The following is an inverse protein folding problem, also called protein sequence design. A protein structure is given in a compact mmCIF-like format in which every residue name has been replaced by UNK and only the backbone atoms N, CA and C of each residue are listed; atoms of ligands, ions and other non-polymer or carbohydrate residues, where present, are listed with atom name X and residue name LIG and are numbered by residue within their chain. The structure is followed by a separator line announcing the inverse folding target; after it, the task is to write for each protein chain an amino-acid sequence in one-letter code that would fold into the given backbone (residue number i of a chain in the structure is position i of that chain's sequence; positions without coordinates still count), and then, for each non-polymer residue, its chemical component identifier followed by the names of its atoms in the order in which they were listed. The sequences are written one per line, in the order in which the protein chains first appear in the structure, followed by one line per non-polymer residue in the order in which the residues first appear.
data_IF_693005353119
#
_entry.id   IF_693005353119
#
_cell.length_a   1.000
_cell.length_b   1.000
_cell.length_c   1.000
_cell.angle_alpha   90.00
_cell.angle_beta   90.00
_cell.angle_gamma   90.00
#
_symmetry.space_group_name_H-M   'P 1'
#
loop_
_entity.id
_entity.type
_entity.pdbx_description
1 polymer ?
#
# COMPACT_ATOMS: atom_id res chain seq x y z
N UNK A 1 0.46 -28.27 -47.72
CA UNK A 1 -0.64 -27.95 -46.17
C UNK A 1 -0.20 -29.03 -45.25
N UNK A 2 0.68 -28.16 -43.97
CA UNK A 2 1.05 -28.24 -42.77
C UNK A 2 -0.20 -28.71 -42.24
N UNK A 3 -0.30 -29.99 -41.56
CA UNK A 3 -1.47 -30.35 -40.85
C UNK A 3 -1.13 -29.40 -38.86
N UNK A 4 -2.14 -28.93 -39.06
CA UNK A 4 -2.30 -28.43 -37.67
C UNK A 4 -2.36 -29.00 -36.60
N UNK A 5 -1.32 -29.54 -35.73
CA UNK A 5 -1.21 -29.90 -34.36
C UNK A 5 -2.02 -29.38 -33.77
N UNK A 6 -3.78 -30.40 -33.20
CA UNK A 6 -4.71 -30.48 -32.39
C UNK A 6 -3.71 -30.53 -31.44
N UNK A 7 -3.69 -29.49 -30.54
CA UNK A 7 -3.07 -30.01 -29.02
C UNK A 7 -4.06 -29.80 -28.04
N UNK A 8 -3.98 -31.02 -27.33
CA UNK A 8 -5.36 -30.79 -25.72
C UNK A 8 -5.34 -30.03 -25.28
N UNK A 9 -6.30 -28.94 -25.04
CA UNK A 9 -6.51 -28.14 -24.52
C UNK A 9 -6.09 -28.09 -22.65
N UNK A 10 -5.82 -29.24 -22.26
CA UNK A 10 -5.59 -29.24 -20.71
C UNK A 10 -4.38 -29.39 -20.68
N UNK A 11 -3.64 -29.84 -22.07
CA UNK A 11 -1.87 -29.54 -21.91
C UNK A 11 -1.64 -28.10 -22.42
N UNK A 12 -2.32 -27.06 -23.56
CA UNK A 12 -2.05 -26.04 -23.20
C UNK A 12 -2.55 -24.88 -22.33
N UNK A 13 -3.42 -25.18 -21.10
CA UNK A 13 -3.20 -24.80 -20.14
C UNK A 13 -2.37 -24.46 -19.02
N UNK A 14 -2.31 -26.30 -19.10
CA UNK A 14 -0.70 -26.27 -18.36
C UNK A 14 0.62 -25.54 -18.89
N UNK A 15 0.93 -25.64 -19.77
CA UNK A 15 1.87 -25.10 -20.81
C UNK A 15 1.69 -23.50 -20.38
N UNK A 16 0.76 -23.15 -20.37
CA UNK A 16 0.56 -21.40 -20.23
C UNK A 16 0.45 -21.22 -18.67
N UNK A 17 0.79 -22.08 -17.95
CA UNK A 17 0.94 -22.32 -16.18
C UNK A 17 -0.43 -21.98 -15.29
N UNK A 18 -1.37 -22.50 -16.08
CA UNK A 18 -3.17 -22.48 -16.14
C UNK A 18 -3.49 -23.82 -15.42
N UNK A 19 -2.95 -24.47 -14.58
CA UNK A 19 -2.78 -25.85 -14.06
C UNK A 19 -3.91 -25.96 -13.53
N UNK A 20 -4.75 -24.89 -12.34
CA UNK A 20 -6.00 -25.08 -11.83
C UNK A 20 -6.83 -25.25 -12.98
N UNK A 21 -6.89 -24.00 -13.97
CA UNK A 21 -8.05 -24.43 -15.08
C UNK A 21 -7.63 -25.54 -16.09
N UNK A 22 -6.70 -26.23 -16.54
CA UNK A 22 -6.84 -27.11 -16.57
C UNK A 22 -7.16 -28.53 -15.67
N UNK A 23 -6.70 -28.76 -14.55
CA UNK A 23 -7.40 -29.38 -13.95
C UNK A 23 -8.92 -29.35 -14.12
N UNK A 24 -9.53 -28.00 -13.47
CA UNK A 24 -10.90 -27.40 -13.98
C UNK A 24 -11.76 -28.51 -15.35
N UNK A 25 -10.95 -27.99 -16.30
CA UNK A 25 -11.03 -28.84 -17.83
C UNK A 25 -11.12 -30.27 -17.57
N UNK A 26 -10.70 -31.11 -17.19
CA UNK A 26 -10.43 -32.33 -17.03
C UNK A 26 -11.43 -32.85 -16.66
N UNK A 27 -12.01 -31.97 -15.38
CA UNK A 27 -13.36 -32.49 -14.19
C UNK A 27 -14.40 -32.44 -15.12
N UNK A 28 -15.00 -31.17 -15.75
CA UNK A 28 -15.85 -31.08 -16.75
C UNK A 28 -16.00 -32.28 -17.55
N UNK A 29 -15.01 -32.46 -18.25
CA UNK A 29 -15.18 -33.29 -19.81
C UNK A 29 -15.44 -35.43 -18.86
N UNK A 30 -15.17 -35.21 -18.17
CA UNK A 30 -15.56 -36.85 -17.65
C UNK A 30 -16.80 -35.91 -16.34
N UNK A 31 -17.35 -35.34 -15.88
CA UNK A 31 -18.37 -35.26 -15.51
C UNK A 31 -19.40 -35.65 -16.35
N UNK A 32 -20.59 -35.56 -15.32
CA UNK A 32 -22.60 -35.67 -16.08
C UNK A 32 -22.83 -34.87 -16.54
N UNK A 33 -22.26 -33.76 -16.49
CA UNK A 33 -22.79 -32.13 -16.08
C UNK A 33 -22.08 -31.78 -17.44
N UNK A 34 -21.31 -32.28 -18.94
CA UNK A 34 -20.80 -31.76 -19.76
C UNK A 34 -21.85 -31.59 -20.74
N UNK A 35 -23.28 -31.91 -20.64
CA UNK A 35 -24.09 -31.50 -21.95
C UNK A 35 -25.25 -30.57 -21.58
N UNK A 36 -24.92 -29.79 -20.06
CA UNK A 36 -25.58 -28.83 -19.55
C UNK A 36 -24.96 -27.20 -19.56
N UNK A 37 -23.90 -27.35 -19.90
CA UNK A 37 -23.07 -26.18 -20.36
C UNK A 37 -23.18 -25.75 -21.65
N UNK A 38 -23.60 -24.44 -21.67
CA UNK A 38 -23.23 -23.13 -22.56
C UNK A 38 -21.82 -23.13 -22.48
N UNK A 39 -20.89 -22.98 -24.05
CA UNK A 39 -19.63 -22.30 -24.41
C UNK A 39 -19.11 -21.45 -23.54
N UNK A 40 -20.51 -20.74 -23.21
CA UNK A 40 -19.92 -18.91 -21.75
C UNK A 40 -19.63 -19.56 -20.68
N UNK A 41 -20.84 -20.72 -20.06
CA UNK A 41 -20.69 -21.34 -18.62
C UNK A 41 -19.77 -22.04 -18.62
N UNK A 42 -18.80 -23.02 -19.82
CA UNK A 42 -18.57 -24.05 -20.01
C UNK A 42 -16.82 -22.98 -19.19
N UNK A 43 -16.56 -22.07 -20.33
CA UNK A 43 -15.35 -20.72 -20.44
C UNK A 43 -15.19 -20.32 -19.04
N UNK A 44 -16.30 -19.49 -18.15
CA UNK A 44 -16.66 -19.44 -17.00
C UNK A 44 -16.01 -20.38 -15.80
N UNK A 45 -16.43 -21.61 -16.03
CA UNK A 45 -16.51 -22.57 -15.14
C UNK A 45 -14.32 -22.91 -14.98
N UNK A 46 -14.03 -23.14 -15.85
CA UNK A 46 -12.94 -23.56 -16.21
C UNK A 46 -12.04 -22.29 -15.55
N UNK A 47 -12.20 -21.00 -16.03
CA UNK A 47 -11.15 -19.83 -15.88
C UNK A 47 -11.36 -19.56 -14.53
N UNK A 48 -12.76 -19.25 -13.98
CA UNK A 48 -12.28 -18.62 -12.60
C UNK A 48 -11.99 -19.35 -11.72
N UNK A 49 -11.86 -20.19 -11.41
CA UNK A 49 -10.88 -21.07 -10.42
C UNK A 49 -9.27 -20.24 -10.35
N UNK A 50 -9.07 -20.36 -11.79
CA UNK A 50 -7.53 -20.21 -12.09
C UNK A 50 -7.42 -18.33 -11.94
N UNK A 51 -8.50 -17.86 -11.86
CA UNK A 51 -8.44 -16.18 -11.82
C UNK A 51 -8.48 -15.70 -10.35
N UNK A 52 -8.62 -16.95 -9.38
CA UNK A 52 -9.40 -16.76 -8.52
C UNK A 52 -7.95 -16.98 -7.78
N UNK A 53 -7.72 -18.20 -7.79
CA UNK A 53 -6.16 -18.65 -7.32
C UNK A 53 -5.34 -17.67 -7.47
N UNK A 54 -5.05 -17.04 -8.61
CA UNK A 54 -4.22 -16.16 -9.73
C UNK A 54 -4.17 -14.80 -8.53
N UNK A 55 -4.80 -14.54 -8.42
CA UNK A 55 -5.86 -12.84 -7.20
C UNK A 55 -5.32 -13.38 -5.56
N UNK A 56 -5.70 -14.41 -5.36
CA UNK A 56 -4.83 -14.65 -3.89
C UNK A 56 -3.38 -14.68 -3.89
N UNK A 57 -3.06 -15.40 -4.68
CA UNK A 57 -1.34 -14.97 -4.74
C UNK A 57 -0.54 -14.09 -5.12
N UNK A 58 -1.24 -13.47 -6.05
CA UNK A 58 -1.26 -11.95 -5.60
C UNK A 58 -0.93 -11.04 -4.36
N UNK A 59 -2.32 -11.24 -3.55
CA UNK A 59 -2.54 -10.47 -2.95
C UNK A 59 -1.57 -11.13 -1.90
N UNK A 60 -1.43 -12.49 -1.42
CA UNK A 60 -0.82 -12.80 -0.45
C UNK A 60 1.08 -12.19 -0.67
N UNK A 61 1.56 -12.48 -1.89
CA UNK A 61 2.93 -12.08 -2.46
C UNK A 61 2.67 -10.41 -1.73
N UNK A 62 2.00 -9.59 -2.46
CA UNK A 62 1.85 -8.08 -1.73
C UNK A 62 1.76 -8.10 -0.24
N UNK A 63 1.27 -8.69 0.47
CA UNK A 63 0.71 -8.53 1.86
C UNK A 63 2.22 -8.69 2.47
N UNK A 64 3.01 -10.22 2.01
CA UNK A 64 4.42 -10.20 2.41
C UNK A 64 5.46 -9.15 2.20
N UNK A 65 5.33 -8.66 1.29
CA UNK A 65 6.45 -7.77 0.83
C UNK A 65 5.77 -6.17 1.30
N UNK A 66 4.78 -6.20 1.71
CA UNK A 66 4.23 -4.78 2.50
C UNK A 66 4.98 -4.60 3.79
N UNK A 67 5.24 -5.90 4.33
CA UNK A 67 5.40 -5.78 5.88
C UNK A 67 4.61 -5.40 7.10
N UNK A 68 3.36 -5.58 6.42
CA UNK A 68 2.36 -5.32 7.60
C UNK A 68 2.38 -6.08 8.70
N UNK A 69 2.54 -5.23 9.60
CA UNK A 69 2.63 -5.81 10.95
C UNK A 69 1.16 -6.24 11.81
N UNK A 70 0.04 -5.55 11.40
CA UNK A 70 -1.31 -5.76 11.91
C UNK A 70 -1.91 -6.17 10.94
N UNK A 71 -2.21 -7.73 11.09
CA UNK A 71 -2.20 -8.46 9.70
C UNK A 71 -4.04 -8.81 9.74
N UNK A 72 -4.83 -8.27 11.06
CA UNK A 72 -6.14 -8.22 11.78
C UNK A 72 -7.04 -7.25 11.08
N UNK A 73 -6.47 -6.49 11.14
CA UNK A 73 -6.78 -5.26 10.51
C UNK A 73 -7.83 -5.29 9.36
N UNK A 74 -9.19 -5.00 9.83
CA UNK A 74 -9.94 -5.08 8.47
C UNK A 74 -11.09 -3.76 8.21
N UNK A 75 -10.95 -3.40 7.10
CA UNK A 75 -11.85 -1.91 6.89
C UNK A 75 -13.35 -1.83 7.33
N UNK A 76 -14.01 -2.80 6.79
CA UNK A 76 -15.32 -3.03 7.59
C UNK A 76 -15.61 -2.66 9.20
N UNK A 77 -13.93 -2.79 10.02
CA UNK A 77 -13.79 -2.31 11.27
C UNK A 77 -13.55 -1.00 11.58
N UNK A 78 -13.23 -0.10 10.39
CA UNK A 78 -13.11 1.19 10.59
C UNK A 78 -13.77 1.99 10.36
N UNK A 79 -14.54 2.39 11.31
CA UNK A 79 -16.13 3.15 11.60
C UNK A 79 -16.41 3.41 12.77
N UNK A 80 -17.45 4.53 12.58
CA UNK A 80 -17.64 5.01 14.17
C UNK A 80 -18.43 4.56 15.36
N UNK A 81 -17.90 4.18 16.24
CA UNK A 81 -18.02 2.93 17.52
C UNK A 81 -18.67 4.08 18.89
N UNK A 82 -19.05 2.95 19.95
CA UNK A 82 -19.25 3.81 21.12
C UNK A 82 -17.46 4.05 21.68
N UNK A 83 -16.53 3.92 21.17
CA UNK A 83 -15.42 4.21 21.54
C UNK A 83 -14.28 4.84 21.10
N UNK A 84 -14.80 5.14 19.50
CA UNK A 84 -14.22 6.12 18.48
C UNK A 84 -14.86 6.82 17.66
N UNK A 85 -14.49 7.86 17.17
CA UNK A 85 -15.19 8.71 15.91
C UNK A 85 -14.28 9.11 15.07
N UNK A 86 -14.64 8.26 13.74
CA UNK A 86 -14.21 8.62 12.49
C UNK A 86 -14.66 9.61 11.79
N UNK A 87 -14.26 10.29 10.75
CA UNK A 87 -14.71 10.81 9.50
C UNK A 87 -14.67 10.16 8.54
N UNK A 88 -16.41 9.35 8.92
CA UNK A 88 -16.29 8.06 7.83
C UNK A 88 -16.10 8.43 6.25
N UNK A 89 -16.93 9.40 6.07
CA UNK A 89 -16.60 9.34 4.78
C UNK A 89 -15.68 9.68 4.05
N UNK A 90 -14.25 10.52 4.95
CA UNK A 90 -13.42 10.42 4.45
C UNK A 90 -12.69 9.28 4.23
N UNK A 91 -12.83 8.72 5.51
CA UNK A 91 -12.47 7.04 5.31
C UNK A 91 -12.57 6.02 4.41
N UNK A 92 -14.31 6.16 4.04
CA UNK A 92 -14.90 5.74 2.95
C UNK A 92 -14.07 6.22 1.50
N UNK A 93 -13.84 7.57 1.10
CA UNK A 93 -13.21 7.91 -0.56
C UNK A 93 -11.59 7.24 0.24
N UNK A 94 -10.69 6.88 1.44
CA UNK A 94 -9.49 6.58 1.33
C UNK A 94 -10.04 4.85 0.37
N UNK A 95 -10.83 4.24 1.02
CA UNK A 95 -10.86 2.58 0.60
C UNK A 95 -11.61 2.67 -0.67
N UNK A 96 -11.97 3.89 -1.75
CA UNK A 96 -11.81 3.33 -3.40
C UNK A 96 -10.58 3.50 -3.44
N UNK A 97 -10.11 4.14 -3.00
CA UNK A 97 -8.30 4.32 -3.82
C UNK A 97 -8.03 4.61 -5.21
N UNK A 98 -9.21 6.37 -4.88
CA UNK A 98 -9.17 6.99 -5.82
C UNK A 98 -8.11 8.26 -5.99
N UNK A 99 -7.52 8.06 -4.77
CA UNK A 99 -6.25 9.29 -4.53
C UNK A 99 -5.11 8.45 -5.03
N UNK A 100 -5.02 7.69 -5.39
CA UNK A 100 -3.97 6.85 -5.97
C UNK A 100 -3.51 7.02 -6.96
N UNK A 101 -4.76 7.42 -8.08
CA UNK A 101 -4.76 8.20 -9.56
C UNK A 101 -4.35 9.74 -9.46
N UNK A 102 -5.01 10.13 -8.46
CA UNK A 102 -4.80 11.55 -8.32
C UNK A 102 -3.39 11.99 -7.89
N UNK A 103 -2.65 10.78 -7.67
CA UNK A 103 -1.04 11.02 -6.56
C UNK A 103 -1.48 11.42 -5.52
N UNK A 104 -2.89 11.77 -4.39
CA UNK A 104 -2.81 12.50 -3.37
C UNK A 104 -2.06 11.80 -2.30
N UNK A 105 -2.16 12.37 -1.06
CA UNK A 105 -1.13 11.39 -0.20
C UNK A 105 -2.55 11.76 1.46
N UNK A 106 -2.28 10.97 2.45
CA UNK A 106 -3.64 10.67 3.25
C UNK A 106 -3.00 10.60 4.88
N UNK A 107 -3.27 11.65 5.51
CA UNK A 107 -2.60 11.82 6.93
C UNK A 107 -3.85 11.22 7.56
N UNK A 108 -3.51 10.35 8.83
CA UNK A 108 -4.38 9.86 9.97
C UNK A 108 -4.03 10.58 11.51
N UNK A 109 -4.77 11.38 12.16
CA UNK A 109 -4.49 11.99 12.94
C UNK A 109 -5.27 11.39 14.30
N UNK A 110 -4.98 11.74 15.25
CA UNK A 110 -5.50 11.88 16.74
C UNK A 110 -4.48 11.12 17.77
N UNK A 111 -4.71 11.11 19.58
CA UNK A 111 -4.41 10.80 20.25
C UNK A 111 -3.86 9.10 20.28
N UNK A 112 -2.44 9.12 20.97
CA UNK A 112 -2.22 8.01 21.30
C UNK A 112 -2.72 6.75 21.45
N UNK A 113 -3.39 5.45 20.80
CA UNK A 113 -4.42 4.43 21.46
C UNK A 113 -6.01 5.04 20.81
N UNK A 114 -5.73 5.79 20.07
CA UNK A 114 -6.71 6.25 19.48
C UNK A 114 -7.12 4.82 18.22
N UNK A 115 -6.65 4.33 17.58
CA UNK A 115 -6.59 3.37 16.85
C UNK A 115 -6.10 3.96 15.30
N UNK A 116 -4.54 5.04 15.40
CA UNK A 116 -4.71 5.12 13.80
C UNK A 116 -3.67 4.38 13.21
N UNK A 117 -2.75 3.69 13.87
CA UNK A 117 -1.85 2.33 13.46
C UNK A 117 -3.08 1.30 12.74
N UNK A 118 -4.23 0.93 13.38
CA UNK A 118 -4.87 -0.28 13.11
C UNK A 118 -5.71 0.66 12.00
N UNK A 119 -6.43 1.85 11.54
CA UNK A 119 -7.26 2.10 10.04
C UNK A 119 -5.82 2.64 8.92
N UNK A 120 -4.83 2.52 9.16
CA UNK A 120 -3.04 2.35 8.38
C UNK A 120 -3.23 1.25 8.09
N UNK A 121 -3.08 0.13 9.02
CA UNK A 121 -3.05 -1.12 8.41
C UNK A 121 -4.31 -1.79 8.03
N UNK A 122 -5.20 -1.56 7.93
CA UNK A 122 -6.20 -1.67 7.55
C UNK A 122 -6.49 -1.50 5.54
N UNK A 123 -6.29 -0.18 5.69
CA UNK A 123 -6.08 0.53 3.94
C UNK A 123 -4.46 -0.32 3.58
N UNK A 124 -3.59 -0.28 4.15
CA UNK A 124 -2.45 -1.20 3.97
C UNK A 124 -2.92 -2.80 3.40
N UNK A 125 -3.76 -3.25 4.20
CA UNK A 125 -4.07 -4.73 3.48
C UNK A 125 -5.10 -4.81 2.62
N UNK A 126 -6.08 -3.44 2.33
CA UNK A 126 -7.04 -3.52 1.19
C UNK A 126 -6.34 -2.92 0.01
N UNK A 127 -4.97 -2.51 0.05
CA UNK A 127 -4.26 -2.00 -0.89
C UNK A 127 -3.73 -3.55 -1.30
N UNK A 128 -2.95 -4.35 -1.02
CA UNK A 128 -2.45 -5.26 -1.29
C UNK A 128 -3.87 -6.42 -1.82
N UNK A 129 -4.91 -6.24 -1.34
CA UNK A 129 -6.13 -7.06 -2.16
C UNK A 129 -6.54 -6.35 -3.52
N UNK A 130 -6.51 -4.58 -3.81
CA UNK A 130 -6.31 -4.02 -5.07
C UNK A 130 -4.74 -4.31 -5.93
N UNK A 131 -4.20 -4.86 -5.32
CA UNK A 131 -2.71 -5.49 -5.81
C UNK A 131 -1.95 -4.42 -6.57
N UNK A 132 -2.04 -3.34 -5.26
CA UNK A 132 -0.90 -2.28 -4.88
C UNK A 132 0.25 -2.79 -4.44
N UNK A 133 1.63 -2.17 -4.99
CA UNK A 133 2.85 -2.50 -4.77
C UNK A 133 2.87 -1.17 -3.04
N UNK A 134 2.76 -2.14 -1.79
CA UNK A 134 2.50 -0.98 -0.76
C UNK A 134 3.89 -1.98 0.21
N UNK A 135 3.92 -0.54 1.14
CA UNK A 135 5.48 -0.74 1.32
C UNK A 135 4.63 0.13 3.23
N UNK A 136 4.39 -0.80 4.48
CA UNK A 136 3.77 -0.43 5.79
C UNK A 136 5.41 -0.17 6.82
N UNK A 137 5.76 0.45 7.02
CA UNK A 137 7.11 1.03 7.82
C UNK A 137 6.39 1.42 9.06
N UNK A 138 7.49 1.97 10.29
CA UNK A 138 7.49 2.79 11.45
C UNK A 138 8.46 3.56 10.59
N UNK A 139 8.31 5.16 10.87
CA UNK A 139 8.65 6.37 10.23
C UNK A 139 10.19 6.27 10.92
N UNK A 140 10.49 6.09 12.03
CA UNK A 140 11.69 6.56 12.82
C UNK A 140 12.57 5.28 12.22
N UNK A 141 12.29 4.08 12.24
CA UNK A 141 12.97 2.93 11.46
C UNK A 141 13.44 3.51 10.26
N UNK A 142 12.39 3.79 9.18
CA UNK A 142 12.77 4.03 7.93
C UNK A 142 14.11 5.01 7.66
N UNK A 143 13.53 6.28 8.55
CA UNK A 143 14.92 7.63 8.96
C UNK A 143 15.75 7.37 9.21
N UNK A 144 16.36 6.22 10.36
CA UNK A 144 17.72 6.16 11.10
C UNK A 144 17.97 5.14 9.83
N UNK A 145 17.43 4.03 9.03
CA UNK A 145 18.08 3.22 7.99
C UNK A 145 18.52 4.44 7.12
N UNK A 146 17.68 5.42 6.64
CA UNK A 146 18.33 6.51 5.56
C UNK A 146 19.49 7.57 6.15
N UNK A 147 19.14 7.80 7.48
CA UNK A 147 20.20 8.79 8.06
C UNK A 147 21.79 7.80 8.29
N UNK A 148 21.80 6.75 8.51
CA UNK A 148 23.00 6.18 8.68
C UNK A 148 23.74 5.65 7.47
N UNK A 149 22.83 5.64 5.94
CA UNK A 149 23.51 5.71 4.94
C UNK A 149 23.69 6.50 4.61
N UNK A 150 23.25 7.51 4.90
CA UNK A 150 23.79 9.20 4.52
C UNK A 150 25.03 9.73 4.77
N UNK A 151 25.12 8.97 6.00
CA UNK A 151 26.14 9.61 6.82
C UNK A 151 27.92 8.75 6.55
N UNK A 152 27.09 7.27 6.31
CA UNK A 152 28.75 6.24 5.48
C UNK A 152 28.98 6.68 4.03
N UNK A 153 29.75 6.93 3.81
CA UNK A 153 30.99 7.57 2.27
C UNK A 153 30.31 6.37 0.97
N UNK A 154 29.19 6.21 1.07
CA UNK A 154 28.30 4.62 0.59
C UNK A 154 27.24 5.52 -0.16
N UNK A 155 27.33 6.81 -0.78
CA UNK A 155 26.24 7.19 -1.36
C UNK A 155 25.45 6.55 -2.17
N UNK A 156 26.28 5.25 -3.16
CA UNK A 156 25.26 4.55 -3.97
C UNK A 156 24.34 3.65 -2.90
N UNK A 157 24.44 3.66 -2.21
CA UNK A 157 23.49 2.59 -1.39
C UNK A 157 22.39 3.52 -0.57
N UNK A 158 22.86 4.62 -0.28
CA UNK A 158 21.52 5.48 0.01
C UNK A 158 21.00 6.35 -0.84
N UNK A 159 21.15 6.55 -2.52
CA UNK A 159 20.97 6.71 -3.57
C UNK A 159 19.97 5.59 -3.67
N UNK A 160 20.29 4.26 -3.83
CA UNK A 160 19.81 3.20 -4.17
C UNK A 160 18.26 2.70 -3.21
N UNK A 161 18.25 3.30 -2.01
CA UNK A 161 17.64 2.76 -1.14
C UNK A 161 16.27 3.91 -1.00
N UNK A 162 17.09 5.19 -1.13
CA UNK A 162 16.52 6.40 -1.52
C UNK A 162 14.94 6.07 -2.87
N UNK A 163 15.73 6.19 -4.00
CA UNK A 163 15.41 5.44 -4.87
C UNK A 163 13.93 4.45 -4.98
N UNK A 164 14.24 3.28 -3.95
CA UNK A 164 13.48 2.16 -3.64
C UNK A 164 12.10 2.63 -3.29
N UNK A 165 12.45 3.62 -2.23
CA UNK A 165 11.37 3.91 -0.90
C UNK A 165 10.31 4.72 -1.90
N UNK A 166 11.16 5.73 -2.94
CA UNK A 166 10.22 6.92 -3.74
C UNK A 166 9.93 6.08 -4.53
N UNK A 167 10.07 4.87 -5.11
CA UNK A 167 9.40 4.19 -6.42
C UNK A 167 8.36 2.86 -5.48
N UNK A 168 8.04 2.91 -4.59
CA UNK A 168 6.78 2.19 -3.96
C UNK A 168 5.69 2.48 -4.27
N UNK A 169 4.55 2.04 -5.03
CA UNK A 169 3.30 2.64 -5.41
C UNK A 169 2.68 3.44 -4.01
N UNK A 170 2.47 2.88 -2.59
CA UNK A 170 2.37 3.38 -1.46
C UNK A 170 2.76 3.00 -0.70
N UNK A 171 3.55 3.97 0.35
CA UNK A 171 4.33 3.99 1.72
C UNK A 171 2.96 4.43 2.53
N UNK A 172 3.07 3.50 3.32
CA UNK A 172 2.47 3.40 4.87
C UNK A 172 3.45 4.13 5.85
N UNK A 173 3.40 4.98 6.52
CA UNK A 173 4.59 5.40 7.60
C UNK A 173 3.18 5.46 8.89
N UNK A 174 4.00 4.80 9.71
CA UNK A 174 3.51 4.96 11.65
C UNK A 174 3.98 5.74 12.30
N UNK A 175 3.19 6.43 12.70
CA UNK A 175 4.24 7.45 13.96
C UNK A 175 4.98 8.63 13.39
N UNK A 176 4.43 9.47 12.63
CA UNK A 176 5.64 10.09 11.66
C UNK A 176 5.39 11.43 12.82
N UNK A 177 6.51 11.91 12.26
CA UNK A 177 6.88 13.11 13.32
C UNK A 177 6.92 12.79 14.76
N UNK A 178 7.40 12.00 14.87
CA UNK A 178 7.57 11.06 16.64
C UNK A 178 8.34 11.77 17.11
N UNK A 179 9.97 11.84 16.29
CA UNK A 179 11.34 12.31 16.81
C UNK A 179 11.60 13.41 16.20
N UNK A 180 12.53 13.88 16.68
CA UNK A 180 13.14 15.15 16.61
C UNK A 180 14.33 14.81 15.72
N UNK A 181 14.87 15.54 14.96
CA UNK A 181 15.96 14.70 13.64
C UNK A 181 16.62 16.13 13.64
N UNK A 182 18.24 16.04 13.20
CA UNK A 182 19.20 16.79 12.67
C UNK A 182 18.60 17.75 11.11
N UNK A 183 19.18 18.92 10.82
CA UNK A 183 18.99 19.18 9.20
C UNK A 183 18.90 18.47 8.69
N UNK A 184 20.08 17.38 8.50
CA UNK A 184 20.79 16.56 7.93
C UNK A 184 19.33 15.25 7.31
N UNK A 185 18.71 14.96 8.70
CA UNK A 185 17.48 14.23 8.86
C UNK A 185 16.26 14.90 8.23
N UNK A 186 16.27 15.81 8.21
CA UNK A 186 14.92 16.74 7.44
C UNK A 186 15.17 17.35 6.15
N UNK A 187 16.70 16.76 5.83
CA UNK A 187 17.02 17.35 4.22
C UNK A 187 16.34 15.73 3.44
N UNK A 188 17.06 14.59 4.61
CA UNK A 188 16.87 13.33 3.61
C UNK A 188 15.26 12.89 3.50
N UNK A 189 14.50 13.49 4.63
CA UNK A 189 12.74 13.26 4.57
C UNK A 189 12.13 14.22 3.35
N UNK A 190 12.79 15.43 3.18
CA UNK A 190 12.20 16.61 2.47
C UNK A 190 12.95 15.58 0.64
N UNK A 191 13.77 15.65 0.64
CA UNK A 191 14.24 14.33 -0.67
C UNK A 191 13.10 12.94 -0.92
N UNK A 192 13.22 12.25 -0.10
CA UNK A 192 12.13 11.14 -0.11
C UNK A 192 10.55 11.78 -0.55
N UNK A 193 9.76 12.77 0.73
CA UNK A 193 8.81 13.17 0.08
C UNK A 193 8.43 13.84 -1.03
N UNK A 194 9.70 14.57 -1.42
CA UNK A 194 9.61 14.96 -2.91
C UNK A 194 9.77 14.12 -4.04
N UNK A 195 10.84 13.49 -3.78
CA UNK A 195 10.83 12.24 -4.76
C UNK A 195 9.31 11.58 -5.11
N UNK A 196 8.33 11.40 -4.25
CA UNK A 196 7.63 10.34 -3.89
C UNK A 196 6.33 11.04 -4.54
N UNK A 197 5.99 12.57 -4.58
CA UNK A 197 5.67 13.38 -5.02
C UNK A 197 5.60 14.18 -6.48
N UNK A 198 6.94 13.90 -6.92
CA UNK A 198 7.21 14.05 -8.49
C UNK A 198 6.67 12.78 -8.76
N UNK A 199 6.90 11.34 -8.28
CA UNK A 199 6.60 10.38 -8.91
C UNK A 199 5.03 10.02 -8.82
N UNK A 200 4.34 11.15 -7.90
CA UNK A 200 2.65 10.41 -7.73
C UNK A 200 2.25 9.36 -7.29
N UNK A 201 3.45 9.03 -6.32
CA UNK A 201 3.24 8.53 -5.28
C UNK A 201 2.34 8.43 -4.23
N UNK A 202 1.68 8.01 -3.46
CA UNK A 202 0.81 8.53 -2.16
C UNK A 202 1.58 7.57 -1.38
N UNK A 203 1.37 8.79 -0.15
CA UNK A 203 2.08 8.59 0.86
C UNK A 203 1.27 8.41 2.19
N UNK A 204 0.55 7.59 2.84
CA UNK A 204 -0.23 7.27 3.23
C UNK A 204 0.46 7.32 5.19
N UNK A 205 0.29 8.41 6.55
CA UNK A 205 0.44 8.27 7.42
C UNK A 205 0.15 8.41 8.49
N UNK A 206 0.13 8.02 9.71
CA UNK A 206 -0.27 8.17 11.17
C UNK A 206 0.40 9.52 11.99
N UNK A 207 0.04 10.15 12.38
CA UNK A 207 1.03 11.49 13.53
C UNK A 207 -0.11 11.59 14.60
N UNK A 208 0.72 11.74 15.84
CA UNK A 208 -0.15 12.43 16.72
C UNK A 208 -0.10 13.93 16.90
N UNK A 209 0.58 14.61 15.78
CA UNK A 209 0.36 16.07 15.75
C UNK A 209 -0.22 16.65 14.62
N UNK A 210 -0.17 17.99 14.53
CA UNK A 210 -1.23 18.06 12.91
C UNK A 210 -0.10 18.65 12.63
N UNK A 211 -0.02 19.34 10.93
CA UNK A 211 0.63 19.88 10.44
C UNK A 211 1.49 20.94 10.70
N UNK A 212 0.58 21.73 11.30
CA UNK A 212 1.10 23.20 11.90
C UNK A 212 2.53 22.71 13.40
N UNK A 213 2.30 22.02 13.75
CA UNK A 213 3.04 21.39 14.82
C UNK A 213 4.22 20.83 14.32
N UNK A 214 4.62 20.68 13.08
CA UNK A 214 5.54 19.17 12.78
C UNK A 214 6.76 19.99 13.17
N UNK A 215 7.01 21.51 13.07
CA UNK A 215 7.93 22.25 13.30
C UNK A 215 8.82 21.71 14.18
N UNK A 216 7.66 21.85 15.61
CA UNK A 216 8.03 21.37 16.95
C UNK A 216 8.94 20.51 17.48
N UNK A 217 8.27 18.94 16.65
CA UNK A 217 8.52 17.81 16.13
C UNK A 217 9.44 17.02 15.72
N UNK A 218 9.41 17.52 14.30
CA UNK A 218 10.58 17.35 13.20
C UNK A 218 12.15 18.08 13.54
N UNK A 219 11.95 19.33 13.66
CA UNK A 219 13.32 20.06 13.88
C UNK A 219 12.86 21.50 13.82
N UNK A 220 13.34 22.31 14.90
CA UNK A 220 13.30 23.76 14.57
C UNK A 220 14.15 24.87 14.37
N UNK A 221 15.33 24.27 13.17
CA UNK A 221 16.28 24.98 13.06
C UNK A 221 16.18 26.15 11.76
N UNK A 222 16.38 27.68 12.06
CA UNK A 222 16.36 28.51 11.15
C UNK A 222 16.49 27.76 9.88
N UNK A 223 17.41 27.17 9.34
CA UNK A 223 17.81 26.60 7.84
C UNK A 223 17.05 25.23 7.28
N UNK A 224 15.72 25.10 8.44
CA UNK A 224 15.28 23.49 8.12
C UNK A 224 13.66 24.28 7.70
N UNK A 225 13.01 25.37 7.39
CA UNK A 225 11.84 26.21 7.79
C UNK A 225 11.26 25.99 6.63
N UNK A 226 12.15 26.07 5.23
CA UNK A 226 11.79 26.16 3.40
C UNK A 226 11.63 24.73 3.71
N UNK A 227 12.39 23.59 4.12
CA UNK A 227 12.55 22.49 3.90
C UNK A 227 10.96 21.79 4.63
N UNK A 228 10.94 22.21 5.47
CA UNK A 228 9.90 21.54 6.33
C UNK A 228 8.53 22.13 5.98
N UNK A 229 8.40 23.58 5.61
CA UNK A 229 7.22 23.78 4.82
C UNK A 229 6.77 23.24 3.78
N UNK A 230 8.39 22.68 3.06
CA UNK A 230 8.08 21.78 1.76
C UNK A 230 7.68 20.37 1.64
N UNK A 231 7.90 19.79 3.20
CA UNK A 231 7.09 18.53 3.20
C UNK A 231 6.28 18.80 3.94
N UNK A 232 5.57 20.06 4.63
CA UNK A 232 4.43 20.14 5.05
C UNK A 232 2.98 20.10 4.09
N UNK A 233 3.63 20.95 3.37
CA UNK A 233 2.94 21.12 2.08
C UNK A 233 2.12 19.85 1.04
N UNK A 234 3.65 19.22 0.96
CA UNK A 234 3.50 17.89 0.16
C UNK A 234 2.55 17.09 0.94
N UNK A 235 2.82 16.65 2.04
CA UNK A 235 2.12 15.70 3.08
C UNK A 235 0.47 16.26 3.35
N UNK A 236 0.13 17.74 3.24
CA UNK A 236 -0.84 18.22 3.66
C UNK A 236 -1.81 18.13 2.32
N UNK A 237 -1.46 17.79 1.09
CA UNK A 237 -1.96 18.00 0.02
C UNK A 237 -3.43 16.58 0.25
N UNK A 238 -4.39 16.50 0.37
CA UNK A 238 -5.02 15.17 0.11
C UNK A 238 -5.93 14.96 1.41
N UNK A 239 -6.44 13.75 1.54
CA UNK A 239 -7.26 13.22 2.60
C UNK A 239 -6.52 13.61 3.78
N UNK A 240 -7.87 13.77 4.87
CA UNK A 240 -7.48 13.99 6.28
C UNK A 240 -8.57 13.34 7.01
N UNK A 241 -7.90 12.34 8.01
CA UNK A 241 -8.94 12.01 9.21
C UNK A 241 -8.42 11.92 10.58
N UNK A 242 -9.10 12.73 11.44
CA UNK A 242 -9.31 12.93 12.64
C UNK A 242 -10.14 11.41 13.05
N UNK A 243 -9.04 11.14 14.03
CA UNK A 243 -9.93 10.08 15.19
C UNK A 243 -9.95 10.02 16.24
N UNK A 244 -11.11 10.53 17.11
CA UNK A 244 -11.15 10.86 18.12
C UNK A 244 -11.75 9.42 19.27
N UNK A 245 -10.86 9.27 20.35
CA UNK A 245 -11.23 8.38 21.49
C UNK A 245 -12.40 9.16 22.16
N UNK A 246 -13.41 8.01 21.79
CA UNK A 246 -14.95 8.80 23.23
C UNK A 246 -14.57 8.19 24.45
#
# INVERSE_FOLDING_TARGET
MSEAKTYDIATMLDELGMTTAALRWKEILSGPELGDYTAQQMLREVITPQYVEMKDNKYRTNLRLSKLVDKTARAENCKTSSGRRYNDDVVQQIFTFDFVSKGLNAGIYGKTGAGKTYLLSAVCDEACHQNYRSLFLDYTDLMDELLVLSQKDDLEKYTKKLKYYSRIKLLFLDDFAISRYSEEGIKVLYHLIKSRTDLRNPTLFTSQYAPAEWGKYLGDEPDCYGKLDGIRRRLATGYTVAIEKL
#
